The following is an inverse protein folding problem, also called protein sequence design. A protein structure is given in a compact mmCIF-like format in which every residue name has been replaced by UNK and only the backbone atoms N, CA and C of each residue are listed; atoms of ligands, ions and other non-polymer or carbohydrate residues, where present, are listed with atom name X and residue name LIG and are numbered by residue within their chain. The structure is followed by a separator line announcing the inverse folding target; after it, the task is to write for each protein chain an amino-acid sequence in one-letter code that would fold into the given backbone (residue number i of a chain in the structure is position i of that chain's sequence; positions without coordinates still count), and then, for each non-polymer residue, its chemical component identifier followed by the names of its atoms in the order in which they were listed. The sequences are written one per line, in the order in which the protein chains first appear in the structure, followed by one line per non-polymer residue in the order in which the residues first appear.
data_IF_626593158134
#
_entry.id   IF_626593158134
#
_cell.length_a   1.000
_cell.length_b   1.000
_cell.length_c   1.000
_cell.angle_alpha   90.00
_cell.angle_beta   90.00
_cell.angle_gamma   90.00
#
_symmetry.space_group_name_H-M   'P 1'
#
loop_
_entity.id
_entity.type
_entity.pdbx_description
1 polymer ?
#
# COMPACT_ATOMS: atom_id res chain seq x y z
N UNK A 1 1.24 -5.18 9.29
CA UNK A 1 0.87 -3.52 10.00
C UNK A 1 1.29 -2.83 8.60
N UNK A 2 0.25 -1.72 8.85
CA UNK A 2 0.91 -0.26 7.91
C UNK A 2 1.36 0.62 8.73
N UNK A 3 2.75 0.79 7.83
CA UNK A 3 3.27 2.20 8.68
C UNK A 3 2.80 3.13 7.50
N UNK A 4 2.83 4.45 8.16
CA UNK A 4 2.42 6.19 7.57
C UNK A 4 3.00 7.19 8.11
N UNK A 5 3.23 8.29 7.56
CA UNK A 5 3.03 9.48 8.03
C UNK A 5 2.73 10.03 8.96
N UNK A 6 3.07 10.88 10.07
CA UNK A 6 2.44 11.32 11.19
C UNK A 6 1.13 12.25 10.35
N UNK A 7 1.22 12.85 9.31
CA UNK A 7 0.38 14.28 8.73
C UNK A 7 -0.67 13.36 7.97
N UNK A 8 -0.68 12.22 7.58
CA UNK A 8 -1.72 11.19 6.77
C UNK A 8 -2.85 10.44 8.15
N UNK A 9 -1.57 10.10 8.72
CA UNK A 9 -2.00 9.40 9.93
C UNK A 9 -3.26 10.29 10.95
N UNK A 10 -2.97 11.40 10.96
CA UNK A 10 -3.27 12.55 11.50
C UNK A 10 -4.62 12.77 10.92
N UNK A 11 -4.90 13.13 9.33
CA UNK A 11 -5.83 13.30 8.78
C UNK A 11 -6.60 12.01 8.44
N UNK A 12 -6.18 10.88 9.17
CA UNK A 12 -6.90 9.70 8.81
C UNK A 12 -8.36 9.25 10.27
N UNK A 13 -6.88 9.89 11.33
CA UNK A 13 -8.16 9.63 12.48
C UNK A 13 -8.91 10.68 13.10
N UNK A 14 -8.84 11.77 12.13
CA UNK A 14 -9.69 12.88 12.55
C UNK A 14 -10.92 12.71 11.08
N UNK A 15 -11.15 11.54 10.20
CA UNK A 15 -12.22 11.43 9.47
C UNK A 15 -13.27 10.32 10.45
N UNK A 16 -12.49 10.22 11.55
CA UNK A 16 -13.56 9.28 12.46
C UNK A 16 -13.32 7.79 12.59
N UNK A 17 -13.51 7.02 11.42
CA UNK A 17 -13.76 5.63 11.21
C UNK A 17 -12.66 4.54 11.90
N UNK A 18 -11.58 5.32 11.67
CA UNK A 18 -10.23 4.48 12.58
C UNK A 18 -10.11 5.45 13.70
N UNK A 19 -10.33 5.21 15.22
CA UNK A 19 -10.13 5.79 16.47
C UNK A 19 -8.82 6.20 16.83
N UNK A 20 -8.02 5.28 16.54
CA UNK A 20 -6.59 5.38 17.18
C UNK A 20 -5.32 4.34 16.22
N UNK A 21 -4.04 4.97 16.23
CA UNK A 21 -2.73 4.18 16.10
C UNK A 21 -2.56 2.81 16.72
N UNK A 22 -2.11 2.28 16.76
CA UNK A 22 -1.72 1.09 17.67
C UNK A 22 -0.59 1.22 17.82
N UNK A 23 0.55 1.61 17.23
CA UNK A 23 1.91 2.20 18.00
C UNK A 23 1.71 3.65 17.31
N UNK A 24 2.65 4.45 17.86
CA UNK A 24 2.85 6.03 17.62
C UNK A 24 4.56 6.09 17.66
N UNK A 25 5.46 6.70 16.81
CA UNK A 25 6.88 6.76 17.00
C UNK A 25 6.91 8.24 16.49
N UNK A 26 7.79 8.88 16.98
CA UNK A 26 8.29 10.24 16.08
C UNK A 26 7.95 10.10 14.38
N UNK A 27 7.03 11.11 14.25
CA UNK A 27 6.89 11.20 12.46
C UNK A 27 6.62 9.80 11.79
N UNK A 28 5.74 8.99 12.36
CA UNK A 28 4.98 7.84 11.94
C UNK A 28 4.20 7.13 13.00
N UNK A 29 3.14 6.56 12.44
CA UNK A 29 2.15 5.67 12.98
C UNK A 29 2.32 4.54 12.38
N UNK A 30 1.92 3.31 13.16
CA UNK A 30 1.51 1.97 12.84
C UNK A 30 0.27 1.46 13.12
N UNK A 31 -0.67 1.14 12.05
CA UNK A 31 -1.70 0.47 11.83
C UNK A 31 -2.07 -1.19 12.10
N UNK A 32 -1.87 -1.60 13.09
CA UNK A 32 -2.18 -3.32 12.91
C UNK A 32 -3.43 -3.81 12.02
N UNK A 33 -3.05 -4.83 11.32
CA UNK A 33 -3.62 -5.46 10.69
C UNK A 33 -4.04 -7.10 11.11
N UNK A 34 -5.51 -7.30 10.84
CA UNK A 34 -5.54 -9.09 10.77
C UNK A 34 -4.44 -9.61 9.89
N UNK A 35 -4.05 -11.18 10.04
CA UNK A 35 -3.50 -11.39 9.40
C UNK A 35 -4.04 -11.96 7.93
N UNK A 36 -3.34 -11.83 6.92
CA UNK A 36 -3.86 -12.25 5.52
C UNK A 36 -4.89 -11.09 5.24
N UNK A 37 -5.49 -9.89 5.87
CA UNK A 37 -6.08 -8.85 5.11
C UNK A 37 -5.21 -8.35 4.10
N UNK A 38 -4.01 -7.68 4.18
CA UNK A 38 -3.27 -7.11 2.95
C UNK A 38 -3.22 -8.05 1.60
N UNK A 39 -3.30 -9.54 1.84
CA UNK A 39 -3.13 -10.51 1.31
C UNK A 39 -4.90 -10.78 -0.02
N UNK A 40 -5.73 -10.63 0.72
CA UNK A 40 -7.25 -10.20 0.27
C UNK A 40 -7.55 -9.29 -0.48
N UNK A 41 -6.74 -7.74 -0.29
CA UNK A 41 -6.93 -6.99 -1.03
C UNK A 41 -5.49 -6.25 -1.38
N UNK A 42 -4.52 -6.94 -2.48
CA UNK A 42 -3.67 -6.44 -2.56
C UNK A 42 -3.36 -5.07 -3.82
N UNK A 43 -4.40 -4.99 -4.14
CA UNK A 43 -4.54 -3.60 -5.14
C UNK A 43 -4.59 -2.53 -4.43
N UNK A 44 -5.66 -2.77 -3.13
CA UNK A 44 -6.01 -1.63 -2.33
C UNK A 44 -5.13 -0.95 -1.60
N UNK A 45 -3.79 -1.79 -1.65
CA UNK A 45 -2.50 -1.58 -0.89
C UNK A 45 -1.72 -0.99 -2.02
N UNK A 46 -1.31 -1.77 -3.28
CA UNK A 46 -0.48 -1.19 -4.23
C UNK A 46 -0.79 0.08 -4.78
N UNK A 47 -2.15 0.22 -5.13
CA UNK A 47 -2.31 2.08 -4.99
C UNK A 47 -1.93 3.25 -4.23
N UNK A 48 -1.80 2.86 -2.94
CA UNK A 48 -1.37 4.01 -2.18
C UNK A 48 0.72 3.45 -1.74
N UNK A 49 1.08 2.24 -2.63
CA UNK A 49 2.10 2.02 -2.46
C UNK A 49 3.44 3.30 -1.65
N UNK A 50 3.07 3.90 -2.43
CA UNK A 50 4.00 5.04 -2.31
C UNK A 50 4.33 5.96 -0.83
N UNK A 51 2.99 6.37 -0.10
CA UNK A 51 2.51 6.84 0.60
C UNK A 51 2.44 5.90 2.19
N UNK A 52 2.56 4.64 1.65
CA UNK A 52 2.23 3.45 3.29
C UNK A 52 3.44 2.54 2.96
N UNK A 53 4.03 2.08 4.36
CA UNK A 53 4.96 0.76 3.98
C UNK A 53 3.94 -0.62 4.94
N UNK A 54 3.84 -0.94 4.13
CA UNK A 54 3.31 -2.37 4.62
C UNK A 54 4.26 -3.72 4.67
N UNK A 55 4.08 -4.12 6.19
CA UNK A 55 4.98 -4.92 6.62
C UNK A 55 4.08 -6.62 7.32
N UNK A 56 4.62 -7.38 6.07
CA UNK A 56 3.95 -8.70 5.91
C UNK A 56 4.57 -9.72 6.90
N UNK A 57 5.55 -9.70 7.33
CA UNK A 57 6.69 -10.72 7.78
C UNK A 57 6.31 -10.28 9.40
N UNK A 58 7.04 -11.26 9.98
CA UNK A 58 6.75 -10.97 11.61
C UNK A 58 7.96 -10.16 11.87
N UNK A 59 7.55 -8.76 11.51
CA UNK A 59 8.32 -7.71 12.03
C UNK A 59 8.34 -7.69 13.40
N UNK A 60 9.17 -7.92 14.17
CA UNK A 60 9.56 -7.38 15.20
C UNK A 60 9.94 -5.46 15.28
N UNK A 61 8.70 -5.12 15.34
CA UNK A 61 9.40 -3.74 16.25
C UNK A 61 9.41 -3.78 17.57
N UNK A 62 10.69 -2.84 17.51
CA UNK A 62 11.32 -2.69 18.80
C UNK A 62 10.43 -1.03 18.88
N UNK A 63 9.04 -1.35 19.55
CA UNK A 63 8.19 0.00 20.07
C UNK A 63 9.30 1.31 21.41
N UNK A 64 9.63 1.97 20.48
CA UNK A 64 10.41 2.77 21.59
C UNK A 64 9.84 3.47 22.89
N UNK A 65 10.31 3.45 23.87
CA UNK A 65 9.65 2.86 25.61
C UNK A 65 9.76 1.17 25.63
N UNK A 66 9.59 0.13 25.01
CA UNK A 66 9.57 -0.75 25.51
C UNK A 66 11.23 -1.77 25.77
N UNK A 67 11.99 -0.56 25.76
CA UNK A 67 13.15 -1.33 26.29
C UNK A 67 13.47 -1.77 27.16
N UNK A 68 14.18 -3.16 26.89
CA UNK A 68 14.69 -4.55 27.63
C UNK A 68 15.07 -4.19 29.15
N UNK A 69 15.24 -3.19 29.96
CA UNK A 69 15.69 -2.54 31.07
C UNK A 69 15.17 -2.64 32.22
N UNK A 70 13.64 -2.89 32.63
CA UNK A 70 12.73 -2.87 33.55
C UNK A 70 11.81 -3.74 33.89
N UNK A 71 11.70 -4.78 32.63
CA UNK A 71 10.81 -5.65 33.00
C UNK A 71 10.66 -7.48 32.58
N UNK A 72 10.15 -8.14 33.01
CA UNK A 72 10.53 -10.01 32.82
C UNK A 72 9.61 -10.33 31.43
N UNK A 73 10.12 -10.57 30.86
CA UNK A 73 9.68 -10.88 29.33
C UNK A 73 8.85 -10.46 28.44
N UNK A 74 8.69 -10.16 27.34
CA UNK A 74 7.80 -9.38 26.31
C UNK A 74 6.60 -9.68 26.50
N UNK A 75 5.61 -8.61 27.19
CA UNK A 75 4.10 -8.83 27.11
C UNK A 75 4.39 -8.21 25.95
N UNK A 76 3.38 -8.61 24.55
CA UNK A 76 2.72 -7.49 23.82
C UNK A 76 1.41 -6.70 25.06
N UNK A 77 1.48 -6.02 25.03
CA UNK A 77 0.79 -5.14 25.92
C UNK A 77 -0.63 -5.02 25.09
N UNK A 78 -1.24 -6.10 24.96
CA UNK A 78 -2.75 -5.93 24.64
C UNK A 78 -3.39 -5.31 25.66
N UNK A 79 -3.90 -4.11 25.06
CA UNK A 79 -4.81 -3.30 26.42
C UNK A 79 -6.04 -3.99 26.75
N UNK A 80 -6.43 -4.18 27.60
CA UNK A 80 -7.74 -5.03 27.79
C UNK A 80 -8.99 -4.04 26.99
N UNK A 81 -9.60 -4.67 26.41
CA UNK A 81 -10.25 -4.02 25.21
C UNK A 81 -9.51 -4.20 23.52
N UNK A 82 -8.65 -4.59 23.31
CA UNK A 82 -8.36 -5.11 21.72
C UNK A 82 -8.67 -6.26 21.33
N UNK A 83 -10.18 -6.93 21.75
CA UNK A 83 -10.75 -7.53 20.99
C UNK A 83 -11.52 -7.41 19.97
N UNK A 84 -11.15 -7.95 18.79
CA UNK A 84 -12.02 -7.90 17.47
C UNK A 84 -11.63 -6.92 16.53
N UNK A 85 -12.55 -6.12 17.22
CA UNK A 85 -13.24 -4.84 16.11
C UNK A 85 -11.69 -3.64 16.00
N UNK A 86 -10.94 -3.61 17.47
CA UNK A 86 -9.99 -3.00 17.06
C UNK A 86 -8.72 -3.29 16.26
N UNK A 87 -8.62 -4.44 15.65
CA UNK A 87 -7.61 -4.91 15.21
C UNK A 87 -7.14 -5.04 13.69
N UNK A 88 -8.89 -4.33 12.96
CA UNK A 88 -8.74 -4.40 11.54
C UNK A 88 -10.03 -3.31 11.41
N UNK A 89 -9.63 -2.50 10.68
CA UNK A 89 -10.89 -1.64 10.08
C UNK A 89 -10.38 -2.32 8.30
N UNK A 90 -11.55 -3.13 8.19
CA UNK A 90 -11.46 -3.56 6.96
C UNK A 90 -11.36 -2.69 5.77
N UNK A 91 -11.74 -1.20 6.22
CA UNK A 91 -11.92 0.23 5.04
C UNK A 91 -10.87 1.17 5.57
N UNK A 92 -9.64 0.58 5.89
CA UNK A 92 -8.33 1.25 6.05
C UNK A 92 -7.86 1.06 4.79
N UNK A 93 -7.72 0.36 3.90
CA UNK A 93 -6.70 1.02 2.79
C UNK A 93 -7.59 1.86 2.00
N UNK A 94 -9.08 1.87 1.99
CA UNK A 94 -9.67 3.02 1.31
C UNK A 94 -9.36 4.24 2.16
N UNK A 95 -9.65 4.18 3.29
CA UNK A 95 -9.83 5.69 4.47
C UNK A 95 -7.91 6.26 3.96
N UNK A 96 -7.36 5.09 4.21
CA UNK A 96 -6.04 5.54 3.62
C UNK A 96 -5.84 6.25 2.43
N UNK A 97 -6.46 5.71 1.35
CA UNK A 97 -6.66 6.21 -0.53
C UNK A 97 -7.45 7.87 -0.30
N UNK A 98 -8.30 8.46 0.99
CA UNK A 98 -8.92 8.95 0.94
C UNK A 98 -7.94 10.36 1.62
N UNK A 99 -7.25 9.43 2.88
CA UNK A 99 -6.61 10.83 3.15
C UNK A 99 -5.01 11.08 2.39
N UNK A 100 -4.54 10.19 1.84
CA UNK A 100 -3.19 10.51 0.90
C UNK A 100 -3.56 10.69 -0.31
N UNK A 101 -4.98 10.90 -0.81
CA UNK A 101 -5.30 11.96 -1.95
C UNK A 101 -5.80 13.50 -1.34
N UNK A 102 -6.09 13.35 -0.06
CA UNK A 102 -6.06 15.28 0.28
C UNK A 102 -4.56 15.31 0.64
N UNK A 103 -3.45 14.88 0.74
CA UNK A 103 -2.49 15.41 1.67
C UNK A 103 -1.11 15.03 0.55
N UNK A 104 -1.28 14.36 -0.80
CA UNK A 104 -0.37 13.88 -1.23
C UNK A 104 -0.56 13.94 -2.95
N UNK A 105 -1.73 13.87 -3.12
CA UNK A 105 -2.81 13.83 -4.32
C UNK A 105 -2.92 12.30 -4.98
N UNK A 106 -3.02 11.92 -5.90
CA UNK A 106 -4.14 11.23 -6.64
C UNK A 106 -3.31 9.71 -5.86
N UNK A 107 -4.00 8.29 -5.94
CA UNK A 107 -3.63 7.03 -5.70
C UNK A 107 -3.31 6.53 -7.35
N UNK A 108 -2.70 5.60 -7.41
CA UNK A 108 -2.13 5.24 -8.49
C UNK A 108 -3.22 4.14 -9.02
N UNK A 109 -3.34 4.30 -11.00
CA UNK A 109 -4.65 3.18 -11.19
C UNK A 109 -3.15 2.10 -11.80
N UNK A 110 -4.73 0.92 -12.07
CA UNK A 110 -3.83 -0.03 -13.13
C UNK A 110 -3.54 0.18 -14.36
N UNK A 111 -1.99 -0.48 -14.25
CA UNK A 111 -1.39 -0.41 -15.64
C UNK A 111 -2.50 -1.54 -16.57
N UNK A 112 -2.70 -1.37 -17.79
CA UNK A 112 -3.39 -2.28 -18.51
C UNK A 112 -2.74 -3.22 -19.08
N UNK A 113 -1.17 -3.34 -18.89
CA UNK A 113 -0.19 -4.04 -19.36
C UNK A 113 0.78 -5.04 -18.77
N UNK A 114 0.98 -4.35 -17.30
CA UNK A 114 1.62 -5.15 -16.45
C UNK A 114 1.11 -5.03 -14.89
N UNK A 115 1.29 -5.76 -13.67
CA UNK A 115 0.64 -5.49 -12.52
C UNK A 115 1.00 -4.45 -11.67
N UNK A 116 2.33 -3.52 -11.98
CA UNK A 116 3.10 -2.09 -11.34
C UNK A 116 1.47 -1.68 -11.20
N UNK A 117 1.46 -0.76 -10.10
CA UNK A 117 0.97 1.06 -10.16
C UNK A 117 0.65 1.46 -10.79
N UNK A 118 -0.06 2.48 -11.41
CA UNK A 118 0.11 3.36 -12.49
C UNK A 118 0.46 4.79 -11.61
N UNK A 119 1.04 5.35 -11.56
CA UNK A 119 1.19 7.13 -11.61
C UNK A 119 1.02 8.09 -11.67
N UNK A 120 -0.07 8.81 -11.38
CA UNK A 120 -1.15 10.37 -11.99
C UNK A 120 0.81 10.63 -13.17
N UNK A 121 1.29 10.82 -13.03
CA UNK A 121 2.66 11.34 -13.60
C UNK A 121 3.29 10.69 -14.54
N UNK A 122 2.88 9.06 -14.03
CA UNK A 122 3.69 7.75 -15.19
C UNK A 122 3.28 7.94 -16.05
N UNK A 123 1.44 8.17 -16.04
CA UNK A 123 0.48 7.80 -17.33
C UNK A 123 0.55 8.36 -18.81
N UNK A 124 0.49 7.21 -19.67
CA UNK A 124 0.27 8.05 -21.03
C UNK A 124 -0.97 7.15 -21.31
N UNK A 125 -1.95 7.76 -22.19
CA UNK A 125 -3.00 7.11 -22.70
C UNK A 125 -2.73 6.70 -24.11
N UNK A 126 -2.86 5.58 -24.56
CA UNK A 126 -2.72 4.53 -25.92
C UNK A 126 -3.88 3.97 -26.56
N UNK A 127 -3.80 4.33 -27.35
CA UNK A 127 -5.38 3.36 -28.35
C UNK A 127 -4.69 2.02 -28.33
N UNK A 128 -5.52 1.31 -27.98
CA UNK A 128 -5.52 -0.34 -28.20
C UNK A 128 -6.46 -0.52 -29.29
N UNK A 129 -5.62 -0.81 -30.75
CA UNK A 129 -6.49 -1.26 -31.57
C UNK A 129 -7.60 -2.10 -31.69
N UNK A 130 -8.71 -2.34 -32.26
CA UNK A 130 -9.58 -3.42 -31.64
C UNK A 130 -9.58 -4.92 -32.66
N UNK A 131 -9.65 -5.94 -32.33
CA UNK A 131 -9.19 -7.32 -32.64
C UNK A 131 -9.72 -7.18 -34.20
N UNK A 132 -11.26 -6.26 -34.23
CA UNK A 132 -11.53 -6.53 -35.58
C UNK A 132 -12.23 -5.00 -36.12
N UNK A 133 -12.53 -4.87 -37.80
CA UNK A 133 -12.89 -3.79 -37.97
C UNK A 133 -14.48 -3.40 -37.13
N UNK A 134 -15.40 -4.36 -36.75
CA UNK A 134 -16.33 -3.84 -36.29
C UNK A 134 -16.72 -2.87 -34.73
N UNK A 135 -15.28 -3.54 -33.98
CA UNK A 135 -15.46 -2.95 -32.89
C UNK A 135 -14.56 -1.32 -32.63
N UNK A 136 -14.83 -0.90 -31.62
CA UNK A 136 -14.35 0.21 -31.44
C UNK A 136 -12.96 0.21 -30.70
N UNK A 137 -11.98 1.44 -31.46
CA UNK A 137 -10.69 1.46 -30.54
C UNK A 137 -11.19 1.38 -29.17
N UNK A 138 -10.09 1.37 -27.89
CA UNK A 138 -10.12 1.85 -26.64
C UNK A 138 -8.81 2.63 -26.60
N UNK A 139 -9.23 3.61 -25.63
CA UNK A 139 -8.04 4.43 -25.07
C UNK A 139 -7.79 3.45 -23.42
N UNK A 140 -6.66 3.26 -23.36
CA UNK A 140 -6.20 2.83 -21.95
C UNK A 140 -4.68 3.62 -21.30
N UNK A 141 -4.73 3.70 -20.19
CA UNK A 141 -3.64 4.42 -19.35
C UNK A 141 -2.80 3.54 -19.51
N UNK A 142 -1.32 3.20 -19.79
CA UNK A 142 -0.60 2.63 -19.31
C UNK A 142 1.21 3.35 -19.11
N UNK A 143 1.93 2.77 -18.41
CA UNK A 143 3.11 3.33 -18.41
C UNK A 143 3.82 3.70 -19.83
N UNK A 144 4.40 4.49 -19.67
CA UNK A 144 5.41 5.17 -21.00
C UNK A 144 6.18 3.60 -21.65
N UNK A 145 6.90 2.64 -20.91
CA UNK A 145 7.62 1.86 -21.08
C UNK A 145 6.70 0.21 -21.43
N UNK A 146 5.39 0.33 -21.02
CA UNK A 146 4.66 -1.02 -21.26
C UNK A 146 3.78 -0.78 -22.73
N UNK A 147 3.66 0.48 -23.20
CA UNK A 147 2.94 0.48 -24.44
C UNK A 147 3.70 -0.15 -25.94
N UNK A 148 2.99 -0.27 -26.36
CA UNK A 148 3.03 -1.47 -27.40
C UNK A 148 4.35 -1.17 -28.20
N UNK A 149 4.22 0.59 -28.66
CA UNK A 149 5.11 1.04 -29.22
C UNK A 149 6.91 0.71 -28.66
N UNK A 150 6.94 0.77 -27.55
CA UNK A 150 8.12 0.24 -26.41
C UNK A 150 8.28 -1.10 -26.10
N UNK A 151 7.79 -2.03 -26.23
CA UNK A 151 7.22 -3.78 -25.88
C UNK A 151 8.73 -4.34 -27.09
N UNK A 152 9.01 -3.46 -27.66
CA UNK A 152 10.35 -4.03 -28.98
C UNK A 152 11.04 -4.38 -28.41
N UNK A 153 11.68 -3.49 -27.17
CA UNK A 153 13.13 -4.19 -26.66
C UNK A 153 12.81 -5.46 -25.94
N UNK A 154 13.74 -6.18 -26.24
CA UNK A 154 13.71 -7.28 -25.25
C UNK A 154 14.64 -6.88 -24.39
N UNK A 155 13.15 -7.34 -23.24
CA UNK A 155 13.86 -6.93 -21.52
C UNK A 155 14.99 -8.37 -21.51
N UNK A 156 15.99 -7.58 -21.21
CA UNK A 156 17.29 -9.09 -20.74
C UNK A 156 16.56 -9.62 -19.44
N UNK A 157 16.68 -10.75 -19.62
CA UNK A 157 16.85 -11.48 -18.29
C UNK A 157 17.82 -10.82 -16.88
N UNK A 158 16.70 -10.04 -16.05
CA UNK A 158 17.48 -10.20 -14.79
C UNK A 158 17.95 -11.46 -14.27
N UNK A 159 19.65 -11.77 -13.82
CA UNK A 159 20.36 -12.41 -13.49
C UNK A 159 19.30 -13.28 -12.03
N UNK A 160 18.97 -13.94 -11.97
CA UNK A 160 18.74 -14.43 -10.88
C UNK A 160 19.97 -14.51 -10.22
N UNK A 161 20.50 -14.03 -8.84
CA UNK A 161 21.53 -14.31 -7.53
C UNK A 161 20.66 -15.31 -6.89
N UNK A 162 21.43 -16.78 -7.21
CA UNK A 162 21.32 -17.90 -6.48
C UNK A 162 22.79 -17.69 -5.08
N UNK A 163 22.18 -16.98 -4.17
CA UNK A 163 22.97 -17.20 -2.78
C UNK A 163 24.01 -18.83 -2.70
N UNK A 164 25.15 -19.03 -2.46
CA UNK A 164 25.76 -20.11 -2.26
C UNK A 164 24.80 -20.26 -0.89
#
# INVERSE_FOLDING_TARGET
MVQVEDDIAEHLLALGDVTSAHIAAPGTRYFLLTRGTARQRPWAWERISRYVTLHTADCTLTVPGTERIAAPTPYWVVPERWNGSYLCDKWLPDELSVSTLALRGPPARRCNFCPAPLWPEEHVTTIVPAPYPSHASREVSAHIDCTPRNRSRPRAPRRTHQPN
#
